data_IF_773172772577
#
_entry.id   IF_773172772577
#
_cell.length_a   1.000
_cell.length_b   1.000
_cell.length_c   1.000
_cell.angle_alpha   90.00
_cell.angle_beta   90.00
_cell.angle_gamma   90.00
#
_symmetry.space_group_name_H-M   'P 1'
#
loop_
_entity.id
_entity.type
_entity.pdbx_description
1 polymer ?
#
# COMPACT_ATOMS: atom_id res chain seq x y z
N UNK A 1 -14.02 28.61 -6.07
CA UNK A 1 -13.12 27.35 -6.75
C UNK A 1 -12.34 29.07 -7.05
N UNK A 2 -12.56 30.02 -7.97
CA UNK A 2 -12.17 30.98 -7.69
C UNK A 2 -11.15 32.09 -7.07
N UNK A 3 -11.53 32.08 -5.91
CA UNK A 3 -10.77 32.77 -4.46
C UNK A 3 -10.21 31.73 -4.00
N UNK A 4 -10.10 30.57 -3.78
CA UNK A 4 -9.23 29.81 -3.90
C UNK A 4 -7.83 29.41 -4.41
N UNK A 5 -8.01 29.36 -6.01
CA UNK A 5 -7.21 29.74 -6.42
C UNK A 5 -6.23 30.83 -6.25
N UNK A 6 -6.76 31.99 -6.65
CA UNK A 6 -6.26 32.88 -6.10
C UNK A 6 -5.50 33.34 -4.70
N UNK A 7 -6.26 32.69 -3.69
CA UNK A 7 -5.39 32.74 -2.35
C UNK A 7 -4.08 31.89 -2.67
N UNK A 8 -4.38 31.13 -3.43
CA UNK A 8 -3.31 29.96 -3.44
C UNK A 8 -2.06 30.92 -4.18
N UNK A 9 -2.59 31.50 -5.25
CA UNK A 9 -1.44 32.22 -5.98
C UNK A 9 -0.84 33.21 -4.96
N UNK A 10 -1.17 33.46 -3.93
CA UNK A 10 -0.79 34.44 -3.00
C UNK A 10 0.28 34.37 -2.50
N UNK A 11 0.80 33.13 -2.13
CA UNK A 11 1.22 32.15 -0.98
C UNK A 11 2.17 31.22 -1.53
N UNK A 12 1.67 30.80 -2.97
CA UNK A 12 2.39 29.87 -3.83
C UNK A 12 3.53 30.52 -5.32
N UNK A 13 4.37 30.06 -5.56
CA UNK A 13 4.59 30.18 -7.23
C UNK A 13 4.05 29.42 -7.85
N UNK A 14 3.64 27.90 -7.11
CA UNK A 14 3.11 26.86 -8.31
C UNK A 14 1.33 26.52 -7.51
N UNK A 15 0.61 26.15 -8.07
CA UNK A 15 -0.95 25.88 -7.84
C UNK A 15 -1.16 24.98 -8.86
N UNK A 16 -1.83 23.68 -8.84
CA UNK A 16 -1.90 22.01 -8.97
C UNK A 16 -3.35 22.44 -8.61
N UNK A 17 -4.04 22.01 -10.04
CA UNK A 17 -5.30 21.67 -9.64
C UNK A 17 -5.69 20.85 -10.39
N UNK A 18 -6.81 19.52 -9.62
CA UNK A 18 -7.40 18.19 -10.68
C UNK A 18 -8.67 17.97 -10.05
N UNK A 19 -9.06 17.64 -11.81
CA UNK A 19 -10.35 17.49 -12.17
C UNK A 19 -11.05 18.74 -12.70
N UNK A 20 -12.47 18.26 -13.27
CA UNK A 20 -13.00 19.71 -13.79
C UNK A 20 -12.29 19.86 -15.35
N UNK A 21 -11.60 19.02 -15.79
CA UNK A 21 -11.50 19.03 -17.16
C UNK A 21 -12.41 18.55 -18.73
N UNK A 22 -13.04 17.87 -17.76
CA UNK A 22 -14.06 16.85 -18.59
C UNK A 22 -15.00 17.59 -19.34
N UNK A 23 -15.75 16.87 -20.70
CA UNK A 23 -16.64 17.69 -21.37
C UNK A 23 -18.36 18.03 -20.92
N UNK A 24 -18.24 17.55 -19.29
CA UNK A 24 -19.62 18.06 -18.65
C UNK A 24 -19.70 19.31 -18.02
N UNK A 25 -20.80 19.81 -17.95
CA UNK A 25 -21.24 21.35 -17.47
C UNK A 25 -20.72 21.59 -16.28
N UNK A 26 -20.51 20.23 -15.56
CA UNK A 26 -20.23 20.85 -14.23
C UNK A 26 -18.58 20.56 -13.89
N UNK A 27 -17.73 20.52 -15.37
CA UNK A 27 -16.05 20.51 -15.83
C UNK A 27 -15.58 21.98 -15.79
N UNK A 28 -15.62 23.00 -14.82
CA UNK A 28 -15.53 24.57 -14.95
C UNK A 28 -14.01 25.06 -14.73
N UNK A 29 -13.22 23.96 -14.44
CA UNK A 29 -11.81 24.21 -13.87
C UNK A 29 -10.76 25.27 -14.95
N UNK A 30 -11.14 24.99 -16.58
CA UNK A 30 -10.63 25.58 -17.30
C UNK A 30 -11.47 27.25 -17.28
N UNK A 31 -12.78 27.42 -17.62
CA UNK A 31 -13.41 28.58 -17.25
C UNK A 31 -12.45 29.58 -15.84
N UNK A 32 -12.32 28.99 -14.57
CA UNK A 32 -12.10 29.54 -13.55
C UNK A 32 -10.90 29.47 -13.42
N UNK A 33 -10.04 28.87 -14.13
CA UNK A 33 -8.78 29.15 -14.29
C UNK A 33 -8.44 30.33 -14.88
N UNK A 34 -8.98 30.57 -16.33
CA UNK A 34 -9.17 31.63 -17.36
C UNK A 34 -9.59 32.77 -16.30
N UNK A 35 -10.42 32.93 -15.87
CA UNK A 35 -10.85 33.85 -15.45
C UNK A 35 -10.15 34.52 -14.17
N UNK A 36 -9.52 33.60 -12.90
CA UNK A 36 -8.31 34.16 -12.44
C UNK A 36 -7.18 34.53 -13.09
N UNK A 37 -6.64 34.11 -14.33
CA UNK A 37 -5.52 34.73 -14.80
C UNK A 37 -5.88 36.19 -15.92
N UNK A 38 -7.23 36.33 -16.08
CA UNK A 38 -7.77 37.28 -16.90
C UNK A 38 -8.22 37.25 -17.97
N UNK A 39 -7.71 36.17 -18.23
CA UNK A 39 -7.67 35.39 -19.85
C UNK A 39 -8.84 35.23 -20.42
N UNK A 40 -8.82 35.06 -21.86
CA UNK A 40 -10.30 34.50 -22.74
C UNK A 40 -9.87 33.11 -22.65
N UNK A 41 -10.79 32.43 -22.86
CA UNK A 41 -11.10 30.50 -23.47
C UNK A 41 -10.94 30.65 -25.20
N UNK A 42 -9.49 30.16 -25.33
CA UNK A 42 -9.43 29.75 -27.23
C UNK A 42 -9.26 28.60 -27.35
N UNK A 43 -9.77 27.70 -28.74
CA UNK A 43 -9.66 26.57 -28.89
C UNK A 43 -8.12 26.55 -29.51
N UNK A 44 -7.72 25.56 -28.81
CA UNK A 44 -6.65 25.03 -29.16
C UNK A 44 -6.72 23.71 -30.70
N UNK A 45 -6.18 24.12 -31.46
CA UNK A 45 -6.45 23.41 -32.41
C UNK A 45 -5.68 21.32 -32.57
N UNK A 46 -4.42 21.92 -31.89
CA UNK A 46 -3.12 20.44 -31.36
C UNK A 46 -4.39 19.93 -30.87
N UNK A 47 -5.04 20.33 -29.72
CA UNK A 47 -5.61 19.59 -28.43
C UNK A 47 -6.89 18.95 -28.88
N UNK A 48 -7.81 19.72 -29.55
CA UNK A 48 -8.43 19.25 -30.71
C UNK A 48 -8.36 18.15 -31.22
N UNK A 49 -7.04 18.06 -32.35
CA UNK A 49 -6.79 16.99 -32.89
C UNK A 49 -6.14 15.88 -31.99
N UNK A 50 -5.82 15.73 -31.08
CA UNK A 50 -4.87 14.50 -30.34
C UNK A 50 -6.37 14.21 -29.69
N UNK A 51 -7.77 14.95 -29.12
CA UNK A 51 -9.33 14.21 -28.90
C UNK A 51 -9.31 13.49 -29.78
N UNK A 52 -9.76 14.00 -31.01
CA UNK A 52 -10.30 13.44 -32.44
C UNK A 52 -9.38 11.83 -32.78
N UNK A 53 -8.43 12.22 -32.66
CA UNK A 53 -7.38 10.74 -32.89
C UNK A 53 -7.86 9.70 -31.97
N UNK A 54 -7.71 10.04 -30.46
CA UNK A 54 -8.16 9.13 -29.87
C UNK A 54 -9.67 8.34 -29.72
N UNK A 55 -10.68 9.52 -30.45
CA UNK A 55 -11.95 8.77 -30.49
C UNK A 55 -11.71 7.89 -31.88
N UNK A 56 -11.33 8.14 -32.42
CA UNK A 56 -11.48 6.84 -33.82
C UNK A 56 -10.34 5.94 -33.65
N UNK A 57 -9.38 6.19 -32.91
CA UNK A 57 -8.64 5.06 -32.51
C UNK A 57 -9.43 3.97 -31.22
N UNK A 58 -10.48 4.09 -30.77
CA UNK A 58 -11.47 3.29 -30.11
C UNK A 58 -12.68 3.18 -31.29
N UNK A 59 -12.57 3.34 -32.24
CA UNK A 59 -13.88 3.11 -32.99
C UNK A 59 -15.15 3.99 -32.80
N UNK A 60 -14.68 5.10 -32.40
CA UNK A 60 -15.66 6.36 -31.68
C UNK A 60 -15.94 7.63 -32.77
N UNK A 61 -16.67 8.34 -32.81
CA UNK A 61 -16.60 9.62 -33.60
C UNK A 61 -16.69 10.47 -31.88
N UNK A 62 -16.07 11.60 -32.16
CA UNK A 62 -16.09 12.73 -31.41
C UNK A 62 -17.47 13.55 -30.89
N UNK A 63 -18.02 13.81 -29.87
CA UNK A 63 -19.38 14.27 -30.02
C UNK A 63 -19.25 15.76 -29.89
N UNK A 64 -19.92 16.78 -29.99
CA UNK A 64 -19.35 18.28 -29.63
C UNK A 64 -19.43 18.44 -28.56
N UNK A 65 -19.79 17.89 -27.34
CA UNK A 65 -19.68 17.99 -26.07
C UNK A 65 -17.84 17.95 -25.75
N UNK A 66 -17.19 17.13 -26.29
CA UNK A 66 -15.88 16.64 -26.40
C UNK A 66 -15.21 18.00 -26.86
N UNK A 67 -15.41 18.88 -27.90
CA UNK A 67 -14.90 19.90 -28.26
C UNK A 67 -14.31 20.88 -27.29
N UNK A 68 -15.12 20.75 -26.07
CA UNK A 68 -15.21 22.06 -24.87
C UNK A 68 -13.38 21.39 -24.25
N UNK A 69 -13.29 20.49 -24.14
CA UNK A 69 -12.08 20.05 -23.58
C UNK A 69 -10.86 20.68 -24.77
N UNK A 70 -10.81 21.06 -25.79
CA UNK A 70 -9.49 21.36 -26.49
C UNK A 70 -9.68 23.07 -26.37
N UNK A 71 -10.63 23.69 -25.21
CA UNK A 71 -10.64 24.99 -25.16
C UNK A 71 -9.77 25.64 -23.91
N UNK A 72 -8.33 26.33 -23.91
CA UNK A 72 -7.47 26.36 -22.42
C UNK A 72 -7.65 28.20 -22.64
N UNK A 73 -7.21 28.32 -21.36
CA UNK A 73 -6.66 30.00 -21.72
C UNK A 73 -6.03 30.26 -22.35
N UNK A 74 -6.19 31.77 -22.83
CA UNK A 74 -5.29 32.41 -24.27
C UNK A 74 -3.87 32.39 -23.50
N UNK A 75 -3.01 31.91 -24.26
CA UNK A 75 -1.21 32.19 -24.32
C UNK A 75 -1.39 30.88 -22.71
N UNK A 76 -2.02 29.81 -22.43
CA UNK A 76 -1.47 28.83 -21.83
C UNK A 76 -0.98 27.60 -22.54
N UNK A 77 0.06 26.95 -21.95
CA UNK A 77 0.81 25.85 -22.91
C UNK A 77 0.20 24.65 -22.96
N UNK A 78 -0.54 24.17 -23.83
CA UNK A 78 -1.61 22.65 -23.76
C UNK A 78 -0.13 21.71 -23.64
N UNK A 79 -0.77 20.72 -22.96
CA UNK A 79 -0.25 19.36 -22.31
C UNK A 79 -0.96 18.53 -22.60
N UNK A 80 -0.35 17.34 -23.91
CA UNK A 80 -1.20 16.24 -24.24
C UNK A 80 -1.62 15.60 -22.95
N UNK A 81 -2.82 14.50 -22.80
CA UNK A 81 -2.99 13.52 -21.98
C UNK A 81 -2.75 12.41 -23.06
N UNK A 82 -1.91 11.35 -23.17
CA UNK A 82 -1.61 10.20 -23.10
C UNK A 82 -2.52 9.10 -23.14
N UNK A 83 -3.45 9.29 -22.15
CA UNK A 83 -4.01 8.06 -21.26
C UNK A 83 -5.04 8.25 -21.39
N UNK A 84 -5.78 9.77 -21.26
CA UNK A 84 -7.25 9.95 -21.57
C UNK A 84 -8.01 10.96 -22.36
N UNK A 85 -9.14 11.77 -22.64
CA UNK A 85 -9.21 12.29 -23.40
C UNK A 85 -9.56 13.98 -23.23
N UNK A 86 -9.20 14.12 -21.52
CA UNK A 86 -8.96 15.64 -21.02
C UNK A 86 -7.57 15.81 -21.00
N UNK A 87 -7.10 17.01 -22.10
CA UNK A 87 -6.15 17.52 -21.80
C UNK A 87 -5.84 17.94 -20.71
N UNK A 88 -4.00 18.51 -20.36
CA UNK A 88 -4.01 19.58 -19.60
C UNK A 88 -3.29 20.53 -19.81
N UNK A 89 -3.33 21.58 -19.41
CA UNK A 89 -2.87 23.34 -19.78
C UNK A 89 -1.79 23.18 -18.59
N UNK A 90 -1.05 24.38 -19.20
CA UNK A 90 -0.15 25.26 -17.97
C UNK A 90 -0.46 26.79 -18.44
N UNK A 91 -0.85 27.36 -16.70
CA UNK A 91 -0.91 28.91 -17.05
C UNK A 91 0.12 29.78 -16.42
N UNK A 92 1.02 30.58 -16.96
CA UNK A 92 2.29 31.45 -16.95
C UNK A 92 1.22 32.78 -16.39
N UNK A 93 1.45 33.14 -15.16
CA UNK A 93 0.79 34.41 -14.16
C UNK A 93 1.86 34.75 -13.43
N UNK A 94 1.98 36.34 -13.21
CA UNK A 94 2.78 37.41 -12.84
C UNK A 94 2.96 37.11 -11.42
N UNK A 95 2.09 36.00 -11.05
CA UNK A 95 1.83 35.88 -9.54
C UNK A 95 2.65 34.36 -9.29
N UNK A 96 2.60 33.51 -10.64
CA UNK A 96 2.91 32.20 -10.37
C UNK A 96 2.86 30.85 -11.68
N UNK A 97 2.77 29.87 -11.51
CA UNK A 97 2.01 28.73 -12.25
C UNK A 97 0.71 28.16 -11.75
N UNK A 98 -0.16 27.97 -12.73
CA UNK A 98 -1.36 27.17 -12.45
C UNK A 98 -1.04 25.49 -13.39
N UNK A 99 -0.89 24.73 -13.38
CA UNK A 99 -0.99 23.17 -13.35
C UNK A 99 -2.48 22.63 -13.34
N UNK A 100 -3.11 22.66 -14.61
CA UNK A 100 -3.87 21.92 -14.46
C UNK A 100 -4.22 20.84 -14.96
N UNK A 101 -4.46 19.18 -14.26
CA UNK A 101 -4.60 18.15 -14.69
C UNK A 101 -5.71 17.45 -14.29
N UNK A 102 -6.14 16.39 -15.13
CA UNK A 102 -7.42 15.65 -15.54
C UNK A 102 -7.68 15.07 -13.85
N UNK A 103 -8.75 14.39 -13.64
CA UNK A 103 -9.41 13.70 -12.02
C UNK A 103 -9.03 12.42 -12.18
N UNK A 104 -8.38 11.74 -12.98
CA UNK A 104 -8.31 10.22 -13.33
C UNK A 104 -7.49 9.61 -12.55
N UNK A 105 -6.88 9.13 -11.33
CA UNK A 105 -5.88 8.93 -10.61
C UNK A 105 -4.91 8.61 -11.28
N UNK A 106 -5.02 7.74 -12.01
CA UNK A 106 -3.69 7.28 -12.94
C UNK A 106 -3.75 8.01 -14.24
N UNK A 107 -4.10 8.87 -14.90
CA UNK A 107 -3.92 10.06 -15.92
C UNK A 107 -3.13 11.16 -14.99
N UNK A 108 -3.62 11.27 -14.11
CA UNK A 108 -2.82 12.46 -13.14
C UNK A 108 -1.50 12.04 -12.79
N UNK A 109 -1.17 10.95 -12.33
CA UNK A 109 0.16 10.18 -12.02
C UNK A 109 0.47 10.25 -13.14
N UNK A 110 0.73 9.77 -14.08
CA UNK A 110 1.88 9.53 -15.48
C UNK A 110 1.85 11.33 -15.78
N UNK A 111 0.83 12.13 -16.11
CA UNK A 111 1.08 13.46 -16.20
C UNK A 111 2.11 14.64 -15.41
N UNK A 112 1.72 14.00 -14.26
CA UNK A 112 2.75 14.18 -12.85
C UNK A 112 3.99 14.17 -13.24
N UNK A 113 4.51 12.66 -13.49
CA UNK A 113 5.72 12.09 -13.52
C UNK A 113 6.52 12.88 -14.67
N UNK A 114 5.41 12.89 -16.00
CA UNK A 114 6.12 12.99 -17.16
C UNK A 114 6.40 14.64 -17.97
N UNK A 115 5.19 15.13 -16.76
CA UNK A 115 4.96 16.30 -17.40
C UNK A 115 5.18 17.77 -16.70
N UNK A 116 4.44 17.46 -15.13
CA UNK A 116 4.61 18.29 -14.34
C UNK A 116 6.20 18.91 -13.96
N UNK A 117 6.58 17.78 -13.29
CA UNK A 117 8.06 17.03 -12.53
C UNK A 117 9.14 17.86 -13.71
N UNK A 118 8.74 17.54 -14.89
CA UNK A 118 10.35 18.25 -15.95
C UNK A 118 9.85 19.58 -15.99
N UNK A 119 8.76 20.15 -16.26
CA UNK A 119 8.81 21.47 -16.30
C UNK A 119 8.66 22.55 -15.09
N UNK A 120 8.43 21.66 -13.95
CA UNK A 120 8.75 22.96 -13.04
C UNK A 120 10.37 22.75 -12.49
N UNK A 121 11.11 21.61 -12.73
CA UNK A 121 12.44 21.40 -13.02
C UNK A 121 13.09 22.70 -13.64
N UNK A 122 12.41 22.54 -14.96
CA UNK A 122 12.89 23.00 -15.98
C UNK A 122 12.51 25.04 -15.33
N UNK A 123 11.75 25.40 -14.70
CA UNK A 123 10.43 26.42 -14.99
C UNK A 123 11.62 27.23 -13.36
N UNK A 124 11.76 26.69 -12.41
CA UNK A 124 12.60 26.92 -11.47
C UNK A 124 13.49 26.52 -10.76
N UNK A 125 14.69 25.86 -12.25
CA UNK A 125 15.84 25.98 -11.82
C UNK A 125 16.61 25.01 -10.33
N UNK A 126 15.58 24.16 -10.52
CA UNK A 126 15.77 22.88 -9.39
C UNK A 126 16.61 21.76 -9.68
N UNK A 127 17.56 22.13 -9.55
CA UNK A 127 18.96 21.25 -9.69
C UNK A 127 19.36 20.23 -8.30
N UNK A 128 19.03 20.40 -7.31
CA UNK A 128 18.39 19.19 -6.02
C UNK A 128 17.67 18.40 -6.08
N UNK A 129 17.70 17.12 -5.83
CA UNK A 129 16.91 16.07 -5.49
C UNK A 129 16.45 15.61 -4.34
N UNK A 130 15.21 15.26 -3.54
CA UNK A 130 15.32 14.85 -2.55
C UNK A 130 14.80 13.31 -2.54
N UNK A 131 15.85 12.40 -2.07
CA UNK A 131 15.81 11.04 -2.52
C UNK A 131 15.61 9.98 -0.68
N UNK A 132 14.58 9.06 -1.41
CA UNK A 132 14.39 8.21 0.35
C UNK A 132 14.76 6.86 -0.10
N UNK A 133 15.04 6.23 1.11
CA UNK A 133 14.62 4.79 1.24
C UNK A 133 13.93 4.45 2.16
N UNK A 134 12.86 3.20 1.74
CA UNK A 134 11.99 2.58 3.34
C UNK A 134 12.47 1.29 3.50
N UNK A 135 12.18 1.07 5.35
CA UNK A 135 12.62 0.11 5.58
C UNK A 135 11.27 -0.28 6.37
N UNK A 136 10.56 -1.76 5.59
CA UNK A 136 9.93 -2.40 6.10
C UNK A 136 10.21 -3.46 7.20
N UNK A 137 9.42 -2.75 8.42
CA UNK A 137 9.56 -3.53 9.79
C UNK A 137 8.21 -4.15 10.47
N UNK A 138 8.41 -5.63 10.72
CA UNK A 138 7.71 -6.30 10.92
C UNK A 138 7.71 -6.85 12.40
N UNK A 139 6.76 -7.32 13.12
CA UNK A 139 6.94 -8.05 15.00
C UNK A 139 7.27 -6.90 15.70
N UNK A 140 7.35 -5.48 15.59
CA UNK A 140 7.66 -4.29 16.53
C UNK A 140 7.02 -3.37 16.65
N UNK A 141 6.18 -2.83 17.57
CA UNK A 141 5.51 -1.73 17.58
C UNK A 141 6.30 -0.21 17.46
N UNK A 142 6.04 0.70 17.08
CA UNK A 142 6.36 1.71 16.79
C UNK A 142 7.44 2.52 17.74
N UNK A 143 6.69 2.51 19.19
CA UNK A 143 7.65 2.61 20.53
C UNK A 143 8.89 1.86 20.61
N UNK A 144 8.54 0.66 20.09
CA UNK A 144 10.25 -0.38 20.53
C UNK A 144 11.29 -0.17 19.26
N UNK A 145 10.79 0.38 18.29
CA UNK A 145 11.46 0.71 16.83
C UNK A 145 12.29 1.82 17.41
N UNK A 146 11.37 2.89 17.93
CA UNK A 146 11.69 4.60 18.46
C UNK A 146 12.76 3.99 19.51
N UNK A 147 12.26 3.20 20.63
CA UNK A 147 13.77 2.83 21.49
C UNK A 147 15.05 2.57 20.90
N UNK A 148 14.81 1.81 19.94
CA UNK A 148 16.22 1.74 18.99
C UNK A 148 16.99 2.60 18.43
N UNK A 149 16.05 3.25 17.48
CA UNK A 149 16.70 4.07 16.10
C UNK A 149 16.22 5.47 16.40
N UNK A 150 15.27 5.49 18.16
CA UNK A 150 15.40 7.55 18.36
C UNK A 150 16.35 8.24 18.42
N UNK A 151 17.58 7.65 18.67
CA UNK A 151 19.00 8.41 18.97
C UNK A 151 19.62 9.16 17.28
N UNK A 152 19.06 8.35 16.27
CA UNK A 152 19.46 8.50 14.76
C UNK A 152 17.95 9.68 14.65
N UNK A 153 16.86 9.32 14.93
CA UNK A 153 16.35 10.64 14.09
C UNK A 153 16.49 11.98 14.60
N UNK A 154 16.92 11.63 15.89
CA UNK A 154 16.79 13.40 16.96
C UNK A 154 18.49 13.65 16.46
N UNK A 155 19.59 12.87 15.87
CA UNK A 155 20.57 13.85 15.22
C UNK A 155 21.32 13.81 13.88
N UNK A 156 20.54 13.52 13.30
CA UNK A 156 20.25 13.54 11.71
C UNK A 156 19.62 14.71 10.90
N UNK A 157 20.06 15.18 9.88
CA UNK A 157 19.91 16.91 9.41
C UNK A 157 19.79 16.35 8.00
N UNK A 158 20.56 15.72 7.43
CA UNK A 158 20.66 15.28 5.70
C UNK A 158 22.06 14.03 5.62
N UNK A 159 21.42 13.21 5.63
CA UNK A 159 20.05 12.23 5.83
C UNK A 159 19.25 12.62 6.77
N UNK A 160 17.27 12.43 7.02
CA UNK A 160 16.90 12.14 8.28
C UNK A 160 16.28 11.18 8.30
N UNK A 161 16.01 10.69 9.16
CA UNK A 161 15.22 9.39 9.63
C UNK A 161 14.10 9.43 10.36
N UNK A 162 12.93 8.80 9.66
CA UNK A 162 11.40 9.16 10.07
C UNK A 162 10.70 7.86 10.08
N UNK A 163 9.64 7.64 11.38
CA UNK A 163 8.77 6.71 11.58
C UNK A 163 7.39 6.69 11.10
N UNK A 164 7.05 6.02 10.71
CA UNK A 164 5.71 5.65 10.46
C UNK A 164 4.59 4.31 10.41
N UNK A 165 3.77 4.55 11.11
CA UNK A 165 3.35 3.20 11.63
C UNK A 165 2.00 2.90 10.99
N UNK A 166 1.91 1.22 10.32
CA UNK A 166 0.81 1.05 9.77
C UNK A 166 0.02 -0.21 10.87
N UNK A 167 -1.05 -0.21 10.34
CA UNK A 167 -1.81 -1.65 11.14
C UNK A 167 -0.96 -3.33 10.88
N UNK A 168 -0.22 -3.60 11.42
CA UNK A 168 0.72 -4.66 11.57
C UNK A 168 2.27 -4.45 11.26
N UNK A 169 2.43 -2.95 10.63
CA UNK A 169 3.99 -3.11 10.06
C UNK A 169 4.29 -1.52 10.45
N UNK A 170 5.64 -1.46 10.86
CA UNK A 170 6.17 -0.07 10.83
C UNK A 170 7.06 0.54 9.39
N UNK A 171 7.10 1.72 9.14
CA UNK A 171 7.76 1.97 8.26
C UNK A 171 8.54 3.21 8.51
N UNK A 172 10.26 2.75 8.47
CA UNK A 172 11.82 4.08 8.73
C UNK A 172 11.91 3.93 7.42
N UNK A 173 11.92 5.67 7.47
CA UNK A 173 12.17 6.11 6.25
C UNK A 173 13.09 7.32 6.56
N UNK A 174 14.35 6.80 5.34
CA UNK A 174 15.87 7.53 5.52
C UNK A 174 15.57 8.43 4.09
N UNK A 175 15.61 9.80 4.37
CA UNK A 175 15.37 10.85 3.28
C UNK A 175 16.63 11.58 3.53
N UNK A 176 17.24 11.67 2.18
CA UNK A 176 18.63 12.55 1.99
C UNK A 176 18.60 13.49 0.66
N UNK A 177 18.76 14.66 0.72
CA UNK A 177 18.89 15.95 -0.22
C UNK A 177 20.02 16.11 -0.87
N UNK A 178 20.05 16.02 -2.03
CA UNK A 178 21.40 16.32 -2.74
C UNK A 178 21.53 16.72 -4.08
N UNK A 179 22.83 16.96 -4.98
CA UNK A 179 22.79 17.90 -6.41
C UNK A 179 21.75 16.26 -7.33
N UNK A 180 22.00 15.18 -7.35
CA UNK A 180 21.68 13.90 -7.68
C UNK A 180 21.06 12.86 -6.76
N UNK A 181 20.54 11.75 -7.73
CA UNK A 181 20.50 10.91 -6.60
C UNK A 181 21.34 9.92 -5.83
N UNK A 182 22.88 9.51 -7.09
CA UNK A 182 23.30 8.77 -6.48
C UNK A 182 24.31 9.43 -5.47
N UNK A 183 24.14 10.75 -5.37
CA UNK A 183 24.96 11.50 -3.91
C UNK A 183 23.67 11.37 -2.72
N UNK A 184 22.51 10.95 -2.91
CA UNK A 184 21.73 11.26 -2.23
C UNK A 184 21.57 10.00 -1.21
N UNK A 185 21.49 8.83 -2.47
CA UNK A 185 21.85 7.46 -1.95
C UNK A 185 23.15 7.42 -1.31
N UNK A 186 24.25 8.26 -1.59
CA UNK A 186 25.63 7.30 -0.96
C UNK A 186 25.31 8.18 0.68
N UNK A 187 24.93 9.09 0.69
CA UNK A 187 24.28 9.35 2.04
C UNK A 187 23.40 8.54 3.19
N UNK A 188 22.17 7.88 1.90
CA UNK A 188 21.33 6.87 2.68
C UNK A 188 22.33 5.46 3.09
N UNK A 189 22.35 5.33 2.14
CA UNK A 189 23.53 3.96 2.31
C UNK A 189 23.91 3.76 3.47
N UNK A 190 24.94 4.51 4.58
CA UNK A 190 25.61 3.92 5.91
C UNK A 190 24.38 4.28 6.92
N UNK A 191 23.56 5.12 6.68
CA UNK A 191 22.56 5.09 7.98
C UNK A 191 21.55 3.79 7.69
N UNK A 192 21.06 3.49 6.29
CA UNK A 192 20.61 2.15 6.09
C UNK A 192 20.81 1.36 6.80
N UNK A 193 22.45 0.81 6.68
CA UNK A 193 22.98 -0.52 7.32
C UNK A 193 22.86 -0.48 8.86
N UNK A 194 23.34 0.59 9.46
CA UNK A 194 23.03 0.92 11.03
C UNK A 194 21.67 0.95 11.46
N UNK A 195 20.51 1.31 10.88
CA UNK A 195 19.04 1.02 11.05
C UNK A 195 18.69 -0.79 10.86
N UNK A 196 19.81 -0.51 9.74
CA UNK A 196 19.46 -2.63 9.58
C UNK A 196 20.22 -3.13 10.86
N UNK A 197 21.39 -3.01 11.02
CA UNK A 197 21.58 -3.77 12.16
C UNK A 197 21.17 -3.25 13.53
N UNK A 198 20.94 -2.57 13.81
CA UNK A 198 19.85 -2.20 15.53
C UNK A 198 18.36 -2.84 15.38
N UNK A 199 17.98 -2.86 14.17
CA UNK A 199 16.42 -3.52 13.74
C UNK A 199 16.45 -5.20 13.19
N UNK A 200 17.75 -5.40 12.60
CA UNK A 200 18.08 -7.10 12.52
C UNK A 200 16.68 -7.56 12.15
N UNK A 201 16.54 -8.74 12.40
CA UNK A 201 15.38 -9.24 11.47
C UNK A 201 14.08 -9.14 11.28
N UNK A 202 14.12 -7.95 12.36
CA UNK A 202 12.48 -7.42 11.81
C UNK A 202 12.46 -6.53 10.18
N UNK A 203 13.14 -6.24 10.20
CA UNK A 203 13.75 -5.57 9.07
C UNK A 203 13.22 -6.97 7.77
N UNK A 204 11.92 -7.08 6.89
CA UNK A 204 11.94 -7.82 6.25
C UNK A 204 11.91 -7.27 4.70
N UNK A 205 11.41 -5.99 4.42
CA UNK A 205 11.24 -5.35 3.00
C UNK A 205 11.93 -4.19 2.59
N UNK A 206 11.98 -3.66 1.85
CA UNK A 206 12.34 -2.36 1.27
C UNK A 206 11.40 -1.64 0.43
N UNK A 207 11.35 -0.18 0.30
CA UNK A 207 10.30 0.81 -0.67
C UNK A 207 9.03 -0.15 -1.25
N UNK A 208 9.01 -0.51 -2.12
CA UNK A 208 7.81 -0.63 -3.02
C UNK A 208 7.33 -2.62 -2.35
N UNK A 209 8.61 -3.34 -1.59
CA UNK A 209 8.22 -4.39 -1.74
C UNK A 209 7.16 -4.78 -0.73
N UNK A 210 6.73 -5.54 -0.79
CA UNK A 210 5.66 -5.90 0.30
C UNK A 210 5.93 -7.22 1.21
N UNK A 211 5.07 -7.76 2.13
CA UNK A 211 5.26 -8.77 3.27
C UNK A 211 4.92 -9.99 2.27
N UNK A 212 3.90 -10.12 1.54
CA UNK A 212 4.17 -11.10 0.21
C UNK A 212 5.15 -11.52 -0.64
N UNK A 213 5.57 -10.15 -0.31
CA UNK A 213 7.04 -10.38 -1.62
C UNK A 213 7.60 -10.86 -0.96
N UNK A 214 7.91 -11.04 0.43
CA UNK A 214 8.98 -11.33 1.12
C UNK A 214 8.88 -12.55 1.52
N UNK A 215 7.72 -13.44 1.67
CA UNK A 215 7.29 -14.49 2.12
C UNK A 215 7.07 -15.38 0.33
N UNK A 216 6.79 -14.88 -0.51
CA UNK A 216 7.23 -15.80 -1.92
C UNK A 216 8.12 -16.36 -2.33
N UNK A 217 9.09 -15.21 -2.28
CA UNK A 217 10.65 -15.23 -1.99
C UNK A 217 11.14 -16.52 -1.66
N UNK A 218 10.86 -16.25 0.17
CA UNK A 218 11.23 -17.57 0.59
C UNK A 218 10.87 -18.59 0.61
N UNK A 219 9.69 -18.53 0.09
CA UNK A 219 8.91 -20.10 -0.01
C UNK A 219 9.10 -20.60 -1.52
N UNK A 220 9.90 -19.27 -2.33
CA UNK A 220 10.35 -20.01 -3.76
C UNK A 220 11.82 -20.73 -2.98
N UNK A 221 12.63 -20.02 -3.01
CA UNK A 221 14.43 -20.65 -2.19
C UNK A 221 14.15 -21.32 -1.34
N UNK A 222 13.30 -21.81 -0.58
CA UNK A 222 13.42 -23.04 0.12
C UNK A 222 12.11 -24.14 -0.04
N UNK A 223 10.99 -24.02 -1.36
CA UNK A 223 10.93 -25.02 -2.37
C UNK A 223 9.83 -25.39 -1.11
N UNK A 224 9.29 -24.56 -0.60
CA UNK A 224 8.14 -24.82 1.26
C UNK A 224 6.64 -24.59 0.37
N UNK A 225 5.65 -25.58 0.33
CA UNK A 225 4.48 -25.42 0.01
C UNK A 225 3.78 -25.29 1.34
N UNK A 226 2.71 -24.09 1.56
CA UNK A 226 1.94 -23.71 2.49
C UNK A 226 0.10 -24.18 2.66
N UNK A 227 -0.39 -23.89 3.34
CA UNK A 227 -1.84 -24.27 3.30
C UNK A 227 -2.33 -23.64 4.93
N UNK A 228 -3.55 -22.71 4.71
CA UNK A 228 -4.19 -22.45 6.12
C UNK A 228 -5.72 -22.54 6.23
N UNK A 229 -5.98 -22.58 7.70
CA UNK A 229 -7.11 -22.77 8.18
C UNK A 229 -7.13 -20.94 8.79
N UNK A 230 -7.83 -20.54 8.83
CA UNK A 230 -8.28 -19.10 9.04
C UNK A 230 -10.11 -18.82 9.33
N UNK A 231 -10.04 -18.48 10.74
CA UNK A 231 -11.61 -17.99 10.80
C UNK A 231 -12.20 -16.51 11.49
N UNK A 232 -10.84 -15.72 11.72
CA UNK A 232 -11.60 -14.37 11.72
C UNK A 232 -11.35 -13.72 10.92
N UNK A 233 -10.50 -14.00 9.89
CA UNK A 233 -9.97 -12.71 8.90
C UNK A 233 -10.42 -13.16 7.67
N UNK A 234 -11.55 -14.20 7.28
CA UNK A 234 -12.33 -14.38 6.30
C UNK A 234 -11.77 -14.35 4.97
N UNK A 235 -10.76 -15.34 5.02
CA UNK A 235 -10.06 -15.30 3.55
C UNK A 235 -8.90 -13.97 3.93
N UNK A 236 -8.42 -13.65 4.24
CA UNK A 236 -7.13 -12.66 4.52
C UNK A 236 -5.83 -12.85 4.27
N UNK A 237 -5.75 -13.95 5.08
CA UNK A 237 -4.73 -14.50 5.33
C UNK A 237 -4.02 -15.84 3.90
N UNK A 238 -5.11 -16.51 3.65
CA UNK A 238 -5.31 -17.37 2.13
C UNK A 238 -4.79 -16.52 0.85
N UNK A 239 -5.62 -14.92 0.62
CA UNK A 239 -5.36 -14.30 0.04
C UNK A 239 -3.68 -13.79 -0.45
N UNK A 240 -3.41 -13.21 0.49
CA UNK A 240 -2.07 -12.73 0.80
C UNK A 240 -1.10 -14.34 0.55
N UNK A 241 -1.21 -15.32 1.21
CA UNK A 241 -0.55 -16.41 0.75
C UNK A 241 -0.65 -17.16 -1.15
N UNK A 242 -1.65 -16.40 -1.41
CA UNK A 242 -1.65 -16.99 -2.93
C UNK A 242 -1.46 -15.95 -3.21
N UNK A 243 -1.00 -14.70 -3.43
CA UNK A 243 -0.50 -13.28 -3.44
C UNK A 243 0.86 -13.86 -3.70
N UNK A 244 1.45 -14.20 -2.54
CA UNK A 244 3.09 -14.45 -2.27
C UNK A 244 3.52 -15.38 -3.58
N UNK A 245 2.71 -16.48 -3.76
CA UNK A 245 2.89 -17.42 -4.56
C UNK A 245 2.06 -18.09 -4.78
N UNK A 246 1.38 -18.70 -6.06
CA UNK A 246 0.00 -19.21 -6.07
C UNK A 246 0.80 -21.01 -6.01
N UNK A 247 1.97 -21.09 -6.79
CA UNK A 247 2.35 -22.13 -7.09
C UNK A 247 2.46 -22.73 -5.95
N UNK A 248 3.23 -22.07 -4.57
CA UNK A 248 3.05 -22.73 -3.46
C UNK A 248 2.52 -22.88 -2.84
N UNK A 249 0.78 -21.93 -2.94
CA UNK A 249 -0.19 -22.40 -1.40
C UNK A 249 -0.97 -23.10 -2.33
N UNK A 250 -0.98 -24.14 -1.52
CA UNK A 250 -1.83 -25.47 -2.09
C UNK A 250 -3.34 -24.88 -1.80
N UNK A 251 -3.77 -24.95 -0.35
CA UNK A 251 -5.48 -24.87 0.01
C UNK A 251 -5.45 -23.48 1.31
N UNK A 252 -6.56 -23.24 1.47
CA UNK A 252 -7.34 -22.32 2.43
C UNK A 252 -8.10 -22.92 2.29
N UNK A 253 -8.56 -22.87 3.91
CA UNK A 253 -10.02 -23.53 4.71
C UNK A 253 -10.16 -21.93 5.67
N UNK A 254 -11.21 -21.66 4.97
CA UNK A 254 -12.41 -20.36 5.68
C UNK A 254 -13.09 -21.27 6.70
N UNK A 255 -12.61 -21.08 8.06
CA UNK A 255 -13.58 -22.35 8.60
C UNK A 255 -14.70 -20.90 9.35
N UNK A 256 -15.53 -21.14 9.56
CA UNK A 256 -16.94 -21.07 10.67
C UNK A 256 -17.37 -21.63 11.65
N UNK A 257 -17.03 -21.93 13.13
CA UNK A 257 -17.94 -22.19 14.00
C UNK A 257 -16.94 -23.44 14.11
N UNK A 258 -18.38 -23.98 15.11
CA UNK A 258 -17.33 -25.32 15.61
C UNK A 258 -17.35 -26.69 14.82
N UNK A 259 -18.61 -26.71 13.40
CA UNK A 259 -18.77 -27.74 12.48
C UNK A 259 -17.47 -27.51 11.89
N UNK A 260 -17.08 -26.77 11.14
CA UNK A 260 -15.86 -26.18 10.64
C UNK A 260 -14.94 -26.72 10.96
N UNK A 261 -14.36 -26.56 12.36
CA UNK A 261 -13.39 -26.87 13.52
C UNK A 261 -13.25 -28.81 13.61
N UNK A 262 -14.56 -28.98 13.72
CA UNK A 262 -14.62 -30.29 13.69
C UNK A 262 -14.45 -31.39 12.30
N UNK A 263 -14.47 -30.78 11.76
CA UNK A 263 -14.37 -31.44 10.45
C UNK A 263 -12.97 -31.36 9.97
N UNK A 264 -11.67 -30.78 10.30
CA UNK A 264 -10.39 -30.08 9.86
C UNK A 264 -9.80 -31.28 11.42
N UNK A 265 -9.95 -31.44 12.03
CA UNK A 265 -9.30 -31.84 13.11
C UNK A 265 -9.95 -33.30 13.08
N UNK A 266 -10.52 -34.36 12.11
CA UNK A 266 -10.16 -35.20 11.63
C UNK A 266 -8.98 -35.52 11.26
N UNK A 267 -8.27 -34.58 10.98
CA UNK A 267 -6.97 -34.69 10.44
C UNK A 267 -5.91 -34.49 11.06
N UNK A 268 -6.00 -33.85 12.55
CA UNK A 268 -5.50 -33.82 13.64
C UNK A 268 -4.80 -35.21 14.52
N UNK A 269 -3.48 -34.46 14.90
CA UNK A 269 -2.66 -35.77 15.92
C UNK A 269 -4.17 -36.57 17.20
N UNK A 270 -4.93 -35.82 17.23
CA UNK A 270 -6.22 -36.02 18.60
C UNK A 270 -7.14 -36.15 18.07
N UNK A 271 -7.57 -36.38 16.84
CA UNK A 271 -8.64 -36.48 16.78
C UNK A 271 -10.54 -36.69 17.21
N UNK A 272 -9.97 -37.84 18.61
CA UNK A 272 -10.80 -37.63 19.68
C UNK A 272 -10.91 -37.05 20.73
N UNK A 273 -10.15 -35.80 20.62
CA UNK A 273 -10.15 -34.94 21.98
C UNK A 273 -10.82 -33.51 21.38
N UNK A 274 -11.65 -33.79 20.44
CA UNK A 274 -12.10 -32.88 19.87
C UNK A 274 -13.02 -31.40 20.71
N UNK A 275 -13.79 -32.38 21.80
CA UNK A 275 -14.52 -31.50 22.87
C UNK A 275 -13.79 -30.88 23.83
N UNK A 276 -12.15 -31.60 24.27
CA UNK A 276 -11.31 -31.18 25.30
C UNK A 276 -10.66 -29.57 24.46
N UNK A 277 -10.00 -30.02 22.72
CA UNK A 277 -9.87 -28.91 22.11
C UNK A 277 -10.35 -27.34 21.99
N UNK A 278 -11.88 -27.77 22.36
CA UNK A 278 -12.59 -26.70 22.03
C UNK A 278 -12.85 -25.79 23.12
N UNK A 279 -12.37 -26.55 24.30
CA UNK A 279 -11.81 -25.11 25.27
C UNK A 279 -10.49 -24.62 25.67
N UNK A 280 -9.46 -24.80 24.74
CA UNK A 280 -8.56 -24.86 24.84
C UNK A 280 -7.91 -24.07 23.62
N UNK A 281 -7.76 -22.92 23.08
CA UNK A 281 -8.06 -22.15 22.16
C UNK A 281 -6.57 -22.43 21.43
N UNK A 282 -5.07 -22.26 22.23
CA UNK A 282 -4.05 -22.16 21.68
C UNK A 282 -3.74 -23.75 21.31
N UNK A 283 -4.15 -24.38 22.31
CA UNK A 283 -3.52 -26.09 21.37
C UNK A 283 -4.95 -26.56 20.34
N UNK A 284 -5.93 -26.12 20.63
CA UNK A 284 -6.79 -26.26 19.22
C UNK A 284 -6.20 -25.43 18.23
N UNK A 285 -5.34 -24.14 18.05
CA UNK A 285 -4.81 -23.72 16.99
C UNK A 285 -3.70 -24.14 16.16
N UNK A 286 -2.95 -24.82 17.44
CA UNK A 286 -2.00 -26.10 16.97
C UNK A 286 -2.14 -27.38 15.95
N UNK A 287 -3.54 -27.87 16.77
CA UNK A 287 -4.00 -28.93 16.17
C UNK A 287 -4.79 -28.61 15.03
N UNK A 288 -5.19 -26.97 14.91
CA UNK A 288 -5.53 -26.92 13.32
C UNK A 288 -4.52 -26.44 12.34
N UNK A 289 -3.07 -25.96 12.82
CA UNK A 289 -2.56 -25.92 11.96
C UNK A 289 -1.79 -27.52 11.25
N UNK A 290 -1.71 -28.74 12.37
CA UNK A 290 -1.43 -29.97 11.99
C UNK A 290 -2.69 -30.25 11.04
N UNK A 291 -3.62 -30.26 11.30
CA UNK A 291 -4.38 -30.66 10.56
C UNK A 291 -4.47 -30.32 9.22
N UNK A 292 -4.46 -28.69 8.81
CA UNK A 292 -4.60 -28.39 7.74
C UNK A 292 -3.39 -28.57 6.81
N UNK A 293 -2.19 -28.75 7.41
CA UNK A 293 -0.86 -29.49 7.01
C UNK A 293 -1.21 -30.78 6.41
N UNK A 294 -1.56 -31.88 7.21
CA UNK A 294 -2.05 -32.78 6.84
C UNK A 294 -2.89 -33.48 5.83
N UNK A 295 -3.91 -32.51 5.94
CA UNK A 295 -5.00 -32.41 4.71
C UNK A 295 -4.66 -32.16 3.21
N UNK A 296 -3.62 -31.14 3.45
CA UNK A 296 -3.09 -30.51 1.62
C UNK A 296 -1.86 -31.33 1.82
N UNK A 297 -1.16 -31.98 2.52
CA UNK A 297 -0.26 -33.08 1.80
C UNK A 297 1.13 -31.68 2.20
N UNK A 298 0.93 -30.74 2.89
CA UNK A 298 2.41 -29.57 2.59
C UNK A 298 2.97 -29.77 3.31
N UNK A 299 3.85 -28.82 3.15
CA UNK A 299 5.13 -28.36 3.94
C UNK A 299 5.24 -27.84 5.18
N UNK A 300 4.24 -26.83 5.33
CA UNK A 300 3.98 -26.03 6.26
C UNK A 300 2.31 -26.07 6.50
N UNK A 301 1.80 -26.12 7.73
CA UNK A 301 0.22 -25.64 8.28
C UNK A 301 0.50 -24.30 9.18
N UNK A 302 -0.81 -23.53 8.24
CA UNK A 302 -0.96 -22.40 9.21
C UNK A 302 -2.68 -22.37 9.88
N UNK A 303 -2.59 -21.88 10.91
CA UNK A 303 -3.93 -21.74 11.89
C UNK A 303 -4.17 -20.49 12.14
N UNK A 304 -5.03 -20.12 12.39
CA UNK A 304 -5.19 -18.33 12.83
C UNK A 304 -6.90 -18.91 13.16
N UNK A 305 -6.95 -19.02 14.88
CA UNK A 305 -7.79 -18.70 15.58
C UNK A 305 -8.36 -17.45 16.24
N UNK A 306 -9.76 -16.95 16.47
CA UNK A 306 -10.08 -16.19 17.47
C UNK A 306 -10.91 -16.69 18.33
N UNK A 307 -11.17 -16.39 19.77
CA UNK A 307 -11.83 -16.21 20.30
C UNK A 307 -12.36 -14.62 20.84
N UNK A 308 -13.45 -14.35 20.40
CA UNK A 308 -14.14 -12.95 21.60
C UNK A 308 -14.23 -13.09 22.39
N UNK A 309 -14.73 -12.03 23.07
CA UNK A 309 -15.10 -12.06 24.29
C UNK A 309 -17.01 -11.87 24.37
N UNK A 310 -17.85 -13.02 24.44
CA UNK A 310 -19.07 -12.71 24.63
C UNK A 310 -19.92 -11.60 25.10
N UNK A 311 -19.24 -11.18 26.16
CA UNK A 311 -19.39 -9.67 27.18
C UNK A 311 -19.50 -8.49 25.76
N UNK A 312 -18.35 -8.19 25.36
CA UNK A 312 -18.35 -7.39 24.34
C UNK A 312 -19.16 -7.04 22.83
N UNK A 313 -19.85 -6.29 22.63
CA UNK A 313 -20.46 -5.92 21.59
C UNK A 313 -20.30 -4.80 20.88
N UNK A 314 -18.72 -4.24 20.87
CA UNK A 314 -18.62 -3.53 19.85
C UNK A 314 -18.03 -3.98 18.51
N UNK A 315 -19.05 -3.57 17.70
CA UNK A 315 -18.53 -4.08 16.13
C UNK A 315 -16.95 -3.57 15.90
N UNK A 316 -15.96 -2.51 16.67
CA UNK A 316 -14.74 -2.80 16.02
C UNK A 316 -13.72 -2.76 16.53
N UNK A 317 -13.72 -2.98 18.04
CA UNK A 317 -12.48 -3.49 18.72
C UNK A 317 -13.41 -4.81 19.84
N UNK A 318 -13.33 -6.19 19.36
CA UNK A 318 -13.99 -7.06 20.42
C UNK A 318 -12.79 -7.39 20.84
N UNK A 319 -12.97 -7.45 22.71
CA UNK A 319 -12.46 -7.96 23.61
C UNK A 319 -11.92 -9.56 23.42
N UNK A 320 -10.93 -10.37 23.34
CA UNK A 320 -10.58 -11.31 22.64
C UNK A 320 -9.25 -12.19 22.71
N UNK A 321 -8.82 -13.08 21.91
CA UNK A 321 -7.30 -13.41 21.32
C UNK A 321 -7.68 -13.92 20.18
N UNK A 322 -6.72 -13.51 19.77
CA UNK A 322 -6.07 -14.35 18.26
C UNK A 322 -5.39 -15.02 18.84
N UNK A 323 -5.37 -16.12 17.86
CA UNK A 323 -4.11 -17.45 18.18
C UNK A 323 -3.66 -17.84 16.61
N UNK A 324 -2.28 -17.47 16.65
CA UNK A 324 -1.67 -18.17 15.53
C UNK A 324 -0.43 -18.79 15.62
N UNK A 325 -0.80 -20.54 14.38
CA UNK A 325 0.20 -21.20 14.41
C UNK A 325 0.87 -21.51 13.50
N UNK A 326 1.99 -21.91 13.54
CA UNK A 326 2.99 -22.74 11.90
C UNK A 326 3.37 -23.83 12.65
N UNK A 327 3.27 -24.52 11.85
CA UNK A 327 4.25 -26.06 12.15
C UNK A 327 4.39 -26.77 10.34
N UNK A 328 5.90 -27.34 10.74
CA UNK A 328 6.52 -27.90 9.53
C UNK A 328 5.94 -29.49 10.12
N UNK A 329 5.18 -29.93 11.27
CA UNK A 329 5.13 -31.05 11.67
C UNK A 329 5.90 -31.96 12.36
N UNK A 330 6.82 -31.11 12.30
CA UNK A 330 7.98 -31.19 13.99
C UNK A 330 7.89 -30.59 15.23
N UNK A 331 7.40 -28.95 14.67
CA UNK A 331 7.03 -28.35 15.82
C UNK A 331 6.16 -27.17 15.70
N UNK A 332 5.98 -26.33 16.19
CA UNK A 332 4.97 -25.30 16.42
C UNK A 332 5.76 -23.59 16.60
N UNK A 333 5.34 -22.55 15.96
CA UNK A 333 5.67 -21.53 16.34
C UNK A 333 4.52 -20.69 16.47
N UNK A 334 4.12 -19.90 17.47
CA UNK A 334 3.03 -19.51 18.13
C UNK A 334 2.88 -18.24 18.06
N UNK A 335 1.60 -17.34 18.13
CA UNK A 335 1.69 -15.86 18.29
C UNK A 335 -0.01 -15.46 18.94
N UNK A 336 0.39 -15.65 20.45
CA UNK A 336 -1.11 -14.77 20.69
C UNK A 336 -0.86 -13.16 20.51
N UNK A 337 -2.11 -12.34 20.35
CA UNK A 337 -2.41 -11.22 20.85
C UNK A 337 -3.95 -10.65 21.10
N UNK A 338 -3.76 -9.97 22.60
CA UNK A 338 -5.25 -9.86 23.21
C UNK A 338 -6.16 -8.92 21.83
N UNK A 339 -6.60 -9.36 21.48
CA UNK A 339 -7.53 -9.05 20.41
C UNK A 339 -8.31 -9.62 19.11
N UNK A 340 -9.48 -9.80 19.54
CA UNK A 340 -10.32 -10.63 18.38
C UNK A 340 -11.04 -9.77 17.82
N UNK A 341 -10.11 -8.66 16.96
CA UNK A 341 -11.04 -7.27 16.07
C UNK A 341 -11.84 -8.32 14.86
N UNK A 342 -13.14 -7.68 14.96
CA UNK A 342 -14.02 -8.39 13.81
C UNK A 342 -14.21 -7.37 12.55
N UNK A 343 -13.72 -5.92 13.03
CA UNK A 343 -13.47 -5.18 12.06
C UNK A 343 -12.28 -5.25 10.74
N UNK A 344 -12.13 -4.45 9.52
CA UNK A 344 -11.41 -4.62 8.85
C UNK A 344 -10.24 -4.12 8.64
N UNK A 345 -10.03 -3.20 9.83
CA UNK A 345 -8.50 -2.42 10.08
C UNK A 345 -7.86 -4.01 10.44
N UNK A 346 -8.38 -4.81 11.68
CA UNK A 346 -8.18 -5.38 12.90
C UNK A 346 -7.83 -6.82 12.17
N UNK A 347 -8.82 -7.20 11.40
CA UNK A 347 -8.79 -8.41 10.46
C UNK A 347 -7.49 -8.44 9.15
N UNK A 348 -7.09 -6.96 8.77
CA UNK A 348 -5.99 -6.97 7.72
C UNK A 348 -4.65 -6.95 8.87
N UNK A 349 -4.69 -6.38 10.14
CA UNK A 349 -3.56 -6.36 11.65
C UNK A 349 -2.96 -8.08 11.57
N UNK A 350 -4.57 -8.96 12.13
CA UNK A 350 -4.54 -10.23 12.12
C UNK A 350 -3.42 -10.86 11.12
N UNK A 351 -3.74 -10.93 9.49
CA UNK A 351 -3.94 -11.41 8.64
C UNK A 351 -1.98 -10.92 8.10
N UNK A 352 -1.55 -9.87 8.60
CA UNK A 352 -0.06 -9.66 8.56
C UNK A 352 0.83 -10.19 9.69
N UNK A 353 0.29 -10.25 10.76
CA UNK A 353 0.88 -10.88 11.78
C UNK A 353 0.88 -12.61 11.95
N UNK A 354 -0.08 -12.83 11.02
CA UNK A 354 0.22 -14.51 10.30
C UNK A 354 1.31 -14.60 9.60
N UNK A 355 1.42 -13.75 8.54
CA UNK A 355 2.56 -13.33 7.37
C UNK A 355 3.65 -12.86 8.02
N UNK A 356 4.02 -12.41 8.88
CA UNK A 356 5.21 -12.13 9.99
C UNK A 356 5.60 -13.34 10.32
N UNK A 357 4.36 -13.93 11.14
CA UNK A 357 5.04 -15.86 11.67
C UNK A 357 5.25 -16.69 10.93
N UNK A 358 4.63 -16.65 9.97
CA UNK A 358 4.98 -17.72 8.22
C UNK A 358 6.73 -17.47 7.77
N UNK A 359 6.50 -15.58 7.88
CA UNK A 359 7.95 -15.53 7.45
C UNK A 359 8.86 -15.76 8.79
N UNK A 360 8.76 -15.64 10.10
CA UNK A 360 10.10 -15.96 10.92
C UNK A 360 10.24 -17.59 10.87
N UNK A 361 8.71 -18.53 11.10
CA UNK A 361 9.03 -19.76 10.55
C UNK A 361 9.75 -20.17 9.42
N UNK A 362 9.96 -19.27 8.26
CA UNK A 362 10.62 -19.50 7.19
C UNK A 362 12.00 -19.67 7.37
N UNK A 363 12.40 -18.23 7.63
CA UNK A 363 13.44 -17.42 8.17
C UNK A 363 14.56 -18.86 9.14
N UNK A 364 13.61 -19.37 10.15
CA UNK A 364 14.30 -20.15 10.98
C UNK A 364 14.78 -21.77 10.60
N UNK A 365 13.99 -21.95 9.34
CA UNK A 365 14.07 -23.42 8.90
C UNK A 365 13.48 -24.36 8.74
N UNK A 366 11.87 -23.90 9.49
CA UNK A 366 10.72 -24.70 9.77
C UNK A 366 10.01 -25.47 8.36
#
# INVERSE_FOLDING_TARGET
MKEVIDRALERSHVVITSGGLGPTQDDLTREVVAEVAGRKLVLSRELQDQIEHRFRRRGLTMTPNNERQAYIPEGAIPVENPNGTAPSFIVEDSRGVIYSLPGVPWELKWLFDNEVVPYLRKKFDVSEVITYKVLKVADMGESAVDDRIGHLIANSSNPTVGVLAHPGQVDVRITAKAANTDEAMKLIVPLEEEVRKLLGRHVFATDDETMEDAVGRMMREKNTTIAVFEDLTGGLVAERLQQAGSEYFVEGVIGSGVASVRRLLAFSRQPDRVDELLTQPAQLTDELAWAIRAQAQCRLGVALHAVADPADKAENLAKGQTFISVTNGKGFKNRTTNMAGRGRPDRTRMSLNAMGLVRLALLEGM
#
